data_IF_248391291993
#
_entry.id   IF_248391291993
#
_cell.length_a   1.000
_cell.length_b   1.000
_cell.length_c   1.000
_cell.angle_alpha   90.00
_cell.angle_beta   90.00
_cell.angle_gamma   90.00
#
_symmetry.space_group_name_H-M   'P 1'
#
loop_
_entity.id
_entity.type
_entity.pdbx_description
1 polymer ?
#
# COMPACT_ATOMS: atom_id res chain seq x y z
N UNK A 1 40.15 -15.46 28.54
CA UNK A 1 39.28 -14.44 28.34
C UNK A 1 39.74 -14.31 27.20
N UNK A 2 40.27 -13.99 26.44
CA UNK A 2 40.35 -13.17 24.97
C UNK A 2 40.00 -14.34 24.06
N UNK A 3 39.88 -15.73 24.38
CA UNK A 3 40.14 -16.83 23.54
C UNK A 3 38.58 -17.06 23.27
N UNK A 4 37.58 -16.69 23.71
CA UNK A 4 36.23 -16.84 24.27
C UNK A 4 34.99 -15.94 23.41
N UNK A 5 35.88 -14.18 23.45
CA UNK A 5 35.54 -13.26 22.52
C UNK A 5 35.80 -13.60 20.97
N UNK A 6 36.43 -14.34 20.97
CA UNK A 6 36.94 -14.59 19.44
C UNK A 6 36.78 -15.65 18.79
N UNK A 7 36.06 -16.23 19.81
CA UNK A 7 35.47 -17.65 18.86
C UNK A 7 33.77 -16.77 19.14
N UNK A 8 32.87 -16.36 19.89
CA UNK A 8 31.78 -15.45 19.65
C UNK A 8 31.51 -14.65 18.31
N UNK A 9 32.66 -13.35 18.07
CA UNK A 9 32.76 -12.61 16.92
C UNK A 9 33.13 -13.89 15.49
N UNK A 10 34.04 -15.19 15.21
CA UNK A 10 33.62 -16.09 14.42
C UNK A 10 32.17 -16.24 14.15
N UNK A 11 32.11 -16.40 15.16
CA UNK A 11 30.37 -17.42 15.36
C UNK A 11 29.10 -16.50 14.80
N UNK A 12 28.93 -15.19 15.10
CA UNK A 12 28.42 -14.19 14.60
C UNK A 12 28.65 -13.52 13.25
N UNK A 13 29.78 -13.77 12.74
CA UNK A 13 29.75 -13.28 11.56
C UNK A 13 29.39 -14.49 10.26
N UNK A 14 30.26 -16.08 10.92
CA UNK A 14 29.26 -16.96 10.04
C UNK A 14 27.87 -17.26 10.38
N UNK A 15 27.21 -16.65 10.96
CA UNK A 15 25.89 -16.75 10.97
C UNK A 15 25.17 -16.13 10.09
N UNK A 16 25.65 -13.99 10.49
CA UNK A 16 25.39 -13.34 9.52
C UNK A 16 25.84 -13.62 7.56
N UNK A 17 26.86 -14.02 7.34
CA UNK A 17 26.90 -14.90 6.40
C UNK A 17 25.78 -16.10 5.94
N UNK A 18 25.74 -16.84 6.85
CA UNK A 18 24.65 -18.33 6.66
C UNK A 18 23.54 -17.51 6.22
N UNK A 19 22.85 -16.54 7.23
CA UNK A 19 21.19 -15.41 7.06
C UNK A 19 21.33 -14.90 5.91
N UNK A 20 22.42 -14.42 5.47
CA UNK A 20 22.46 -13.96 4.00
C UNK A 20 22.32 -14.82 2.59
N UNK A 21 23.11 -16.06 3.03
CA UNK A 21 23.16 -17.15 1.92
C UNK A 21 21.53 -17.77 1.89
N UNK A 22 21.54 -18.46 2.94
CA UNK A 22 19.99 -19.11 3.04
C UNK A 22 18.57 -18.36 3.75
N UNK A 23 18.99 -17.26 3.51
CA UNK A 23 17.22 -16.18 3.54
C UNK A 23 16.97 -16.08 5.09
N UNK A 24 17.91 -16.10 6.06
CA UNK A 24 17.65 -16.53 7.58
C UNK A 24 16.89 -17.49 8.05
N UNK A 25 17.00 -18.99 7.10
CA UNK A 25 16.23 -20.02 7.94
C UNK A 25 17.08 -20.30 9.30
N UNK A 26 18.17 -20.01 9.99
CA UNK A 26 18.96 -20.02 11.24
C UNK A 26 17.91 -19.31 12.00
N UNK A 27 17.95 -18.13 11.80
CA UNK A 27 16.97 -16.86 12.58
C UNK A 27 15.24 -17.88 12.63
N UNK A 28 15.04 -18.19 11.34
CA UNK A 28 13.62 -18.97 11.60
C UNK A 28 13.60 -19.97 12.41
N UNK A 29 14.65 -20.66 12.60
CA UNK A 29 14.87 -22.35 13.18
C UNK A 29 14.62 -21.53 14.55
N UNK A 30 15.38 -20.30 15.08
CA UNK A 30 15.66 -19.66 16.36
C UNK A 30 14.33 -19.13 17.20
N UNK A 31 13.63 -18.64 16.06
CA UNK A 31 12.10 -18.45 16.72
C UNK A 31 11.07 -19.27 16.77
N UNK A 32 11.65 -20.27 16.11
CA UNK A 32 10.20 -21.89 16.17
C UNK A 32 10.12 -22.05 17.66
N UNK A 33 10.63 -21.61 18.34
CA UNK A 33 10.87 -21.95 20.05
C UNK A 33 10.19 -21.55 20.70
N UNK A 34 9.31 -21.75 21.23
CA UNK A 34 7.72 -21.02 21.87
C UNK A 34 8.47 -20.43 23.14
N UNK A 35 9.62 -20.58 23.79
CA UNK A 35 10.41 -19.98 24.38
C UNK A 35 10.99 -18.37 23.94
N UNK A 36 11.52 -18.17 22.66
CA UNK A 36 12.11 -17.16 22.01
C UNK A 36 11.37 -16.37 21.46
N UNK A 37 9.54 -17.12 21.82
CA UNK A 37 8.88 -16.35 20.32
C UNK A 37 8.13 -15.41 21.62
N UNK A 38 7.84 -16.36 23.08
CA UNK A 38 7.11 -15.05 24.08
C UNK A 38 7.88 -14.34 24.87
N UNK A 39 9.42 -14.35 24.43
CA UNK A 39 10.37 -12.96 24.63
C UNK A 39 10.81 -12.58 23.60
N UNK A 40 10.23 -12.50 22.14
CA UNK A 40 10.36 -11.61 21.06
C UNK A 40 10.76 -10.20 21.09
N UNK A 41 9.64 -9.57 21.21
CA UNK A 41 9.89 -8.29 21.90
C UNK A 41 10.63 -7.70 22.47
N UNK A 42 11.17 -8.60 23.75
CA UNK A 42 12.77 -8.12 24.35
C UNK A 42 13.72 -8.08 23.87
N UNK A 43 13.57 -8.97 22.93
CA UNK A 43 15.05 -9.41 21.73
C UNK A 43 15.70 -8.47 20.83
N UNK A 44 14.31 -7.42 20.17
CA UNK A 44 14.37 -6.60 19.54
C UNK A 44 15.42 -5.73 20.06
N UNK A 45 16.50 -5.43 19.47
CA UNK A 45 17.71 -4.21 19.89
C UNK A 45 16.64 -3.04 18.98
N UNK A 46 17.13 -2.06 20.58
CA UNK A 46 16.52 -0.88 20.10
C UNK A 46 17.34 -0.14 19.11
N UNK A 47 16.45 0.64 18.25
CA UNK A 47 16.76 1.01 16.85
C UNK A 47 17.99 1.86 17.37
N UNK A 48 18.93 1.13 16.33
CA UNK A 48 20.18 2.47 16.28
C UNK A 48 19.96 3.22 15.77
N UNK A 49 20.23 4.82 16.82
CA UNK A 49 20.12 5.97 16.71
C UNK A 49 20.91 6.69 16.10
N UNK A 50 22.05 6.14 15.41
CA UNK A 50 23.12 6.44 14.32
C UNK A 50 23.34 5.60 13.53
N UNK A 51 23.22 5.77 12.31
CA UNK A 51 23.30 4.47 11.12
C UNK A 51 24.82 5.16 10.05
N UNK A 52 25.86 5.06 10.48
CA UNK A 52 26.61 5.22 9.44
C UNK A 52 26.45 4.88 7.65
N UNK A 53 26.43 6.00 7.11
CA UNK A 53 26.00 6.34 5.93
C UNK A 53 27.05 6.10 4.87
N UNK A 54 27.03 5.47 4.29
CA UNK A 54 27.93 4.60 3.28
C UNK A 54 27.32 5.37 1.60
N UNK A 55 27.60 6.44 1.61
CA UNK A 55 27.55 7.37 0.23
C UNK A 55 28.25 6.89 -1.21
N UNK A 56 28.12 6.02 -1.78
CA UNK A 56 28.42 5.67 -2.99
C UNK A 56 27.90 6.77 -4.39
N UNK A 57 28.29 7.68 -4.55
CA UNK A 57 27.62 8.58 -5.46
C UNK A 57 27.77 8.29 -6.75
N UNK A 58 26.32 7.93 -7.67
CA UNK A 58 26.85 8.40 -9.09
C UNK A 58 25.93 9.53 -9.04
N UNK A 59 27.00 10.83 -9.54
CA UNK A 59 25.96 12.29 -9.63
C UNK A 59 25.23 12.24 -11.12
N UNK A 60 24.07 12.62 -10.91
CA UNK A 60 23.40 12.83 -11.97
C UNK A 60 23.65 14.22 -12.84
N UNK A 61 24.13 15.23 -13.69
CA UNK A 61 24.32 16.23 -13.99
C UNK A 61 23.50 17.16 -14.09
N UNK A 62 22.24 16.72 -14.24
CA UNK A 62 21.05 17.75 -14.08
C UNK A 62 19.94 18.58 -13.52
N UNK A 63 20.63 18.03 -12.07
CA UNK A 63 19.66 18.71 -11.38
C UNK A 63 20.68 19.71 -10.10
N UNK A 64 20.21 20.91 -10.61
CA UNK A 64 20.74 22.54 -9.19
C UNK A 64 19.73 23.37 -8.62
N UNK A 65 19.68 22.82 -7.73
CA UNK A 65 19.29 23.73 -6.19
C UNK A 65 19.67 23.03 -4.91
N UNK A 66 20.64 23.29 -4.55
CA UNK A 66 21.70 23.00 -3.38
C UNK A 66 20.53 23.94 -2.04
N UNK A 67 19.63 23.50 -1.15
CA UNK A 67 19.53 23.81 0.24
C UNK A 67 19.82 22.51 0.96
N UNK A 68 20.67 23.34 2.48
CA UNK A 68 21.46 22.16 2.85
C UNK A 68 20.51 21.15 3.72
N UNK A 69 21.08 19.73 3.64
CA UNK A 69 21.26 18.74 4.31
C UNK A 69 20.23 19.38 5.92
N UNK A 70 19.13 19.72 6.04
CA UNK A 70 18.56 19.41 7.73
C UNK A 70 17.54 18.36 7.65
N UNK A 71 17.75 17.71 8.68
CA UNK A 71 16.72 16.56 9.10
C UNK A 71 15.67 15.88 7.90
N UNK A 72 16.00 14.98 7.71
CA UNK A 72 14.44 13.78 7.06
C UNK A 72 13.22 14.89 6.63
N UNK A 73 13.88 15.66 5.29
CA UNK A 73 13.00 16.74 4.69
C UNK A 73 11.35 15.90 4.51
N UNK A 74 10.69 16.09 5.61
CA UNK A 74 9.03 15.93 5.68
C UNK A 74 8.73 16.93 3.95
N UNK A 75 7.97 16.20 2.97
CA UNK A 75 7.28 17.44 1.89
C UNK A 75 6.29 17.24 2.07
N UNK A 76 5.79 18.60 2.83
CA UNK A 76 4.18 19.53 2.35
C UNK A 76 3.98 19.43 0.88
N UNK A 77 2.93 19.13 0.22
CA UNK A 77 2.60 19.32 -0.99
C UNK A 77 0.92 19.67 -0.82
N UNK A 78 1.14 21.55 -1.02
CA UNK A 78 -0.44 21.76 -1.04
C UNK A 78 -1.31 21.89 -2.75
N UNK A 79 -2.30 21.30 -2.18
CA UNK A 79 -3.20 21.06 -3.76
C UNK A 79 -1.96 20.64 -4.61
N UNK A 80 -2.08 19.10 -4.32
CA UNK A 80 -1.20 18.15 -5.48
C UNK A 80 -1.37 17.94 -6.75
N UNK A 81 -2.87 18.32 -7.35
CA UNK A 81 -3.13 18.44 -8.78
C UNK A 81 -2.64 19.75 -9.43
N UNK A 82 -1.99 20.79 -8.58
CA UNK A 82 -1.51 22.29 -9.22
C UNK A 82 -0.31 22.16 -8.82
N UNK A 83 0.46 21.12 -8.71
CA UNK A 83 1.78 21.00 -7.98
C UNK A 83 2.71 20.11 -9.28
N UNK A 84 3.62 20.22 -10.04
CA UNK A 84 4.57 19.28 -10.13
C UNK A 84 4.74 18.07 -9.40
N UNK A 85 4.26 16.93 -10.25
CA UNK A 85 4.81 15.24 -10.11
C UNK A 85 5.15 14.78 -8.98
N UNK A 86 4.62 14.22 -7.76
CA UNK A 86 5.60 13.74 -6.92
C UNK A 86 5.59 12.84 -6.45
N UNK A 87 6.10 12.00 -5.93
CA UNK A 87 6.60 10.56 -5.63
C UNK A 87 6.87 9.63 -4.52
N UNK A 88 6.71 9.09 -3.60
CA UNK A 88 7.23 8.63 -2.63
C UNK A 88 7.35 7.13 -3.24
N UNK A 89 8.47 6.34 -2.63
CA UNK A 89 9.23 4.73 -3.12
C UNK A 89 8.91 4.39 -1.27
N UNK A 90 8.36 3.76 -0.44
CA UNK A 90 8.38 3.14 0.55
C UNK A 90 9.02 1.50 0.05
N UNK A 91 9.63 0.59 0.60
CA UNK A 91 10.33 -0.53 0.76
C UNK A 91 10.74 -1.22 1.82
N UNK A 92 10.59 -2.76 2.27
CA UNK A 92 11.33 -3.45 3.38
C UNK A 92 11.88 -4.46 2.44
N UNK A 93 12.80 -3.76 1.09
CA UNK A 93 13.34 -4.77 0.31
C UNK A 93 12.72 -5.94 -0.57
N UNK A 94 11.38 -7.04 0.08
CA UNK A 94 11.04 -7.40 -0.51
C UNK A 94 9.69 -6.74 -1.23
N UNK A 95 9.01 -5.75 -0.30
CA UNK A 95 7.76 -5.32 -0.85
C UNK A 95 8.42 -3.48 -0.95
N UNK A 96 7.50 -3.29 -2.26
CA UNK A 96 7.78 -1.93 -2.54
C UNK A 96 6.50 -0.72 -3.16
N UNK A 97 6.24 -0.15 -2.72
CA UNK A 97 5.23 0.58 -2.94
C UNK A 97 5.44 2.03 -3.44
N UNK A 98 5.29 2.36 -4.84
CA UNK A 98 5.31 3.53 -5.13
C UNK A 98 3.97 4.54 -5.04
N UNK A 99 3.71 5.99 -4.06
CA UNK A 99 2.51 6.68 -4.32
C UNK A 99 3.14 7.81 -4.56
N UNK A 100 1.61 8.60 -5.54
CA UNK A 100 2.03 9.81 -5.62
C UNK A 100 1.05 10.98 -5.17
N UNK A 101 1.43 12.33 -5.24
CA UNK A 101 1.31 13.53 -4.45
C UNK A 101 -0.38 13.09 -4.06
N UNK A 102 -0.91 12.54 -5.47
CA UNK A 102 -2.27 12.89 -5.78
C UNK A 102 -3.20 11.22 -5.24
N UNK A 103 -2.29 10.40 -4.22
CA UNK A 103 -2.76 9.18 -3.33
C UNK A 103 -3.22 8.07 -4.42
N UNK A 104 -2.35 7.92 -5.61
CA UNK A 104 -2.63 6.86 -6.44
C UNK A 104 -1.19 6.39 -6.59
N UNK A 105 -0.84 5.01 -7.55
CA UNK A 105 0.60 4.44 -7.46
C UNK A 105 0.36 2.81 -7.82
N UNK A 106 1.74 2.36 -7.07
CA UNK A 106 1.64 0.67 -7.30
C UNK A 106 2.29 0.08 -6.17
N UNK A 107 2.17 -1.40 -5.93
CA UNK A 107 2.48 -2.14 -4.95
C UNK A 107 3.00 -2.90 -5.71
N UNK A 108 3.96 -3.97 -5.12
CA UNK A 108 5.20 -4.63 -6.09
C UNK A 108 5.64 -5.63 -4.54
N UNK A 109 6.07 -7.10 -4.86
CA UNK A 109 6.67 -8.05 -4.20
C UNK A 109 7.39 -8.47 -4.82
N UNK A 110 8.70 -8.39 -4.62
CA UNK A 110 10.61 -8.54 -5.60
C UNK A 110 9.80 -8.25 -7.39
N UNK A 111 10.05 -9.10 -8.12
CA UNK A 111 9.77 -8.77 -9.54
C UNK A 111 7.95 -9.11 -9.90
N UNK A 112 7.00 -9.14 -9.02
CA UNK A 112 5.50 -9.07 -9.25
C UNK A 112 5.25 -8.16 -8.99
N UNK A 113 4.34 -7.30 -9.68
CA UNK A 113 3.38 -6.17 -9.51
C UNK A 113 2.17 -6.95 -8.99
N UNK A 114 1.80 -6.50 -7.58
CA UNK A 114 0.98 -6.65 -6.68
C UNK A 114 -0.56 -6.11 -7.34
N UNK A 115 -0.34 -4.58 -7.20
CA UNK A 115 -1.45 -3.89 -8.19
C UNK A 115 -1.38 -3.35 -9.79
N UNK A 116 -1.81 -3.33 -10.81
CA UNK A 116 -1.78 -2.97 -11.92
C UNK A 116 -0.74 -1.49 -12.04
N UNK A 117 -0.05 -1.32 -13.02
CA UNK A 117 0.69 -0.16 -13.14
C UNK A 117 0.80 0.02 -14.73
N UNK A 118 0.02 1.11 -15.47
CA UNK A 118 0.57 1.49 -16.57
C UNK A 118 0.97 3.58 -16.60
N UNK A 119 2.31 2.97 -16.60
CA UNK A 119 2.68 4.46 -17.22
C UNK A 119 2.34 5.66 -17.80
N UNK A 120 0.98 6.08 -16.94
CA UNK A 120 0.57 6.97 -18.07
C UNK A 120 1.09 8.63 -17.86
N UNK A 121 1.04 9.73 -18.51
CA UNK A 121 1.81 10.75 -18.36
C UNK A 121 0.54 11.87 -17.83
N UNK A 122 -0.80 11.51 -18.39
CA UNK A 122 -2.08 12.25 -18.21
C UNK A 122 -3.20 11.74 -17.08
N UNK A 123 -3.06 10.10 -17.31
CA UNK A 123 -4.36 9.41 -16.62
C UNK A 123 -2.97 9.31 -14.95
N UNK A 124 -3.95 8.92 -13.71
CA UNK A 124 -3.21 9.56 -12.52
C UNK A 124 -4.38 8.22 -11.70
N UNK A 125 -4.94 6.99 -11.63
CA UNK A 125 -5.77 6.16 -11.60
C UNK A 125 -5.38 4.75 -11.42
N UNK A 126 -4.01 4.41 -10.97
CA UNK A 126 -3.62 3.00 -10.36
C UNK A 126 -3.46 3.29 -9.07
N UNK A 127 -3.07 1.86 -8.49
CA UNK A 127 -3.06 1.49 -7.30
C UNK A 127 -3.69 1.23 -6.34
N UNK A 128 -4.11 1.03 -5.26
CA UNK A 128 -4.86 0.98 -4.59
C UNK A 128 -6.01 2.32 -3.56
N UNK A 129 -6.68 2.69 -4.35
CA UNK A 129 -7.53 4.20 -4.44
C UNK A 129 -8.77 3.40 -3.61
N UNK A 130 -9.42 4.68 -2.97
CA UNK A 130 -10.03 4.84 -1.49
C UNK A 130 -11.52 5.62 -2.06
N UNK A 131 -12.50 5.30 -1.54
CA UNK A 131 -13.64 6.30 -2.07
C UNK A 131 -14.20 6.53 -0.53
N UNK A 132 -15.34 7.65 -0.52
CA UNK A 132 -16.02 7.77 0.98
C UNK A 132 -17.47 8.08 0.36
N UNK A 133 -18.47 7.45 0.42
CA UNK A 133 -20.13 7.96 -0.19
C UNK A 133 -20.95 8.39 1.43
N UNK A 134 -21.22 9.64 1.49
CA UNK A 134 -22.20 9.72 2.01
C UNK A 134 -23.70 9.31 1.89
N UNK A 135 -24.21 8.05 3.02
CA UNK A 135 -25.06 7.12 2.40
C UNK A 135 -26.52 8.39 2.12
N UNK A 136 -26.65 9.34 2.92
CA UNK A 136 -28.17 10.06 2.96
C UNK A 136 -28.15 11.26 1.76
N UNK A 137 -26.76 11.66 1.53
CA UNK A 137 -27.10 12.24 0.16
C UNK A 137 -26.82 12.30 -1.34
N UNK A 138 -25.77 10.52 -1.08
CA UNK A 138 -25.37 9.82 -2.25
C UNK A 138 -23.91 10.45 -2.82
N UNK A 139 -23.86 11.46 -2.25
CA UNK A 139 -22.02 12.20 -2.40
C UNK A 139 -21.76 11.37 -1.90
N UNK A 140 -20.61 11.22 -3.25
CA UNK A 140 -19.19 10.43 -2.92
C UNK A 140 -18.39 11.14 -3.69
N UNK A 141 -16.86 10.66 -3.37
CA UNK A 141 -15.52 11.18 -3.80
C UNK A 141 -14.60 10.49 -3.12
N UNK A 142 -13.42 10.67 -3.84
CA UNK A 142 -12.20 9.98 -3.62
C UNK A 142 -11.59 9.90 -2.44
N UNK A 143 -11.23 9.77 -1.60
CA UNK A 143 -9.81 10.41 -0.07
C UNK A 143 -8.81 11.30 -0.59
N UNK A 144 -8.34 10.78 -1.56
CA UNK A 144 -6.84 11.19 -2.04
C UNK A 144 -7.93 12.14 -3.62
N UNK A 145 -6.67 12.99 -4.15
CA UNK A 145 -6.73 13.64 -4.99
C UNK A 145 -7.70 13.33 -6.40
N UNK A 146 -6.70 12.16 -5.97
CA UNK A 146 -7.48 11.10 -7.48
C UNK A 146 -8.12 9.87 -7.00
N UNK A 147 -9.33 9.35 -7.87
CA UNK A 147 -9.29 9.32 -9.40
C UNK A 147 -10.10 10.54 -9.34
N UNK A 148 -11.40 10.67 -8.03
CA UNK A 148 -12.35 11.84 -8.18
C UNK A 148 -12.18 13.22 -7.62
N UNK A 149 -11.82 14.05 -8.68
CA UNK A 149 -11.38 15.55 -8.70
C UNK A 149 -12.76 16.29 -7.72
N UNK A 150 -12.72 17.15 -6.79
CA UNK A 150 -13.82 17.87 -6.79
C UNK A 150 -13.38 19.02 -6.36
N UNK A 151 -14.05 20.26 -7.11
CA UNK A 151 -13.69 21.73 -6.83
C UNK A 151 -13.46 22.68 -6.37
N UNK A 152 -13.34 22.11 -5.14
CA UNK A 152 -13.35 23.06 -4.05
C UNK A 152 -12.86 22.25 -2.80
N UNK A 153 -11.54 20.81 -3.09
CA UNK A 153 -10.70 20.26 -1.92
C UNK A 153 -10.03 20.86 -1.59
N UNK A 154 -9.97 21.02 -0.04
CA UNK A 154 -8.15 21.30 0.54
C UNK A 154 -7.85 19.88 1.05
N UNK A 155 -7.04 19.63 0.04
CA UNK A 155 -5.90 18.59 -0.01
C UNK A 155 -4.66 18.86 0.18
N UNK A 156 -4.46 18.21 0.80
CA UNK A 156 -2.35 18.20 1.34
C UNK A 156 -1.91 16.67 1.65
N UNK A 157 -0.79 16.43 0.63
CA UNK A 157 -0.17 15.23 1.13
C UNK A 157 1.27 15.27 1.83
N UNK A 158 2.02 14.41 2.57
CA UNK A 158 2.69 14.81 3.50
C UNK A 158 3.54 13.38 2.83
N UNK A 159 4.70 13.76 2.90
CA UNK A 159 5.63 12.40 2.54
C UNK A 159 6.73 12.28 3.08
N UNK A 160 7.28 11.46 4.25
CA UNK A 160 8.38 11.13 5.16
C UNK A 160 8.91 9.70 4.71
N UNK A 161 10.29 9.63 5.26
CA UNK A 161 11.13 8.20 4.86
C UNK A 161 10.47 7.40 5.56
N UNK A 162 8.71 7.20 6.26
CA UNK A 162 8.16 5.99 7.03
C UNK A 162 6.79 5.53 6.17
N UNK A 163 6.67 7.03 5.79
CA UNK A 163 4.77 7.29 5.44
C UNK A 163 4.67 8.16 4.32
N UNK A 164 3.89 8.27 3.67
CA UNK A 164 2.57 8.94 2.83
C UNK A 164 1.53 9.17 3.36
N UNK A 165 1.20 10.56 4.24
CA UNK A 165 0.32 10.89 5.01
C UNK A 165 -1.12 12.08 3.50
N UNK A 166 -1.84 11.24 3.35
CA UNK A 166 -2.95 12.48 2.80
C UNK A 166 -4.13 12.65 3.47
N UNK A 167 -4.53 14.16 3.16
CA UNK A 167 -5.24 14.77 3.99
C UNK A 167 -6.59 15.86 3.09
N UNK A 168 -7.67 15.31 3.48
CA UNK A 168 -8.67 15.96 2.43
C UNK A 168 -10.03 16.32 3.44
N UNK A 169 -10.52 17.53 2.99
CA UNK A 169 -11.94 17.82 3.40
C UNK A 169 -13.02 17.70 2.40
N UNK A 170 -14.00 17.17 2.26
CA UNK A 170 -15.38 16.76 1.54
C UNK A 170 -16.76 17.55 2.38
N UNK A 171 -17.51 17.70 1.95
CA UNK A 171 -18.77 17.53 2.59
C UNK A 171 -18.72 17.46 4.31
N UNK A 172 -17.97 18.33 4.58
CA UNK A 172 -17.75 18.58 6.30
C UNK A 172 -17.49 17.12 6.86
N UNK A 173 -16.45 16.51 6.08
CA UNK A 173 -15.68 15.02 6.50
C UNK A 173 -14.42 15.41 6.61
N UNK A 174 -13.44 15.53 7.39
CA UNK A 174 -12.22 15.42 7.20
C UNK A 174 -11.53 14.04 7.07
N UNK A 175 -11.00 13.44 5.76
CA UNK A 175 -10.17 12.13 5.89
C UNK A 175 -8.80 12.39 5.64
N UNK A 176 -7.94 11.41 6.65
CA UNK A 176 -6.46 11.12 6.55
C UNK A 176 -6.44 9.55 6.33
N UNK A 177 -5.78 9.26 5.43
CA UNK A 177 -5.18 8.14 5.07
C UNK A 177 -4.05 8.30 4.98
N UNK A 178 -3.43 7.24 5.90
CA UNK A 178 -1.71 6.97 5.73
C UNK A 178 -1.28 5.87 5.36
N UNK A 179 0.03 5.70 5.07
CA UNK A 179 0.40 4.46 3.93
C UNK A 179 1.18 4.40 4.33
N UNK A 180 2.13 3.22 4.63
CA UNK A 180 3.08 2.29 4.88
C UNK A 180 3.44 1.05 4.37
N UNK A 181 4.86 0.68 4.28
CA UNK A 181 5.53 -0.91 4.22
C UNK A 181 5.23 -1.69 5.47
N UNK A 182 5.14 -2.81 5.56
CA UNK A 182 5.31 -3.38 6.61
C UNK A 182 6.87 -3.34 6.79
N UNK A 183 7.46 -3.39 8.08
CA UNK A 183 9.13 -3.92 8.22
C UNK A 183 9.47 -5.73 8.35
N UNK A 184 8.25 -6.46 8.88
CA UNK A 184 8.94 -7.54 8.76
C UNK A 184 7.94 -8.59 7.98
N UNK A 185 7.10 -7.91 7.46
CA UNK A 185 6.23 -8.73 6.39
C UNK A 185 6.08 -7.95 5.09
N UNK A 186 5.75 -9.16 3.52
CA UNK A 186 5.61 -8.66 2.49
C UNK A 186 4.07 -7.63 2.63
N UNK A 187 3.92 -6.51 2.87
CA UNK A 187 2.72 -6.10 3.13
C UNK A 187 3.03 -4.65 2.60
N UNK A 188 1.86 -3.84 3.03
CA UNK A 188 1.24 -2.27 3.10
C UNK A 188 -0.11 -2.32 4.13
N UNK A 189 0.43 -0.95 4.95
CA UNK A 189 -0.74 -0.77 5.86
C UNK A 189 -1.06 0.99 5.46
N UNK A 190 -2.78 0.84 5.04
CA UNK A 190 -3.27 1.74 4.70
C UNK A 190 -4.66 2.29 5.95
N UNK A 191 -4.38 2.97 7.12
CA UNK A 191 -5.03 3.35 8.08
C UNK A 191 -5.45 5.04 7.80
N UNK A 192 -6.96 4.98 7.41
CA UNK A 192 -7.86 5.51 7.54
C UNK A 192 -8.64 6.21 8.82
N UNK A 193 -8.25 7.50 8.71
CA UNK A 193 -9.22 8.32 9.90
C UNK A 193 -10.13 9.26 9.31
N UNK A 194 -11.50 8.68 9.68
CA UNK A 194 -12.94 9.99 9.27
C UNK A 194 -13.35 10.51 10.32
N UNK A 195 -13.00 12.31 10.54
CA UNK A 195 -13.33 13.03 11.78
C UNK A 195 -14.81 13.58 10.77
N UNK A 196 -15.93 13.78 11.60
CA UNK A 196 -17.14 14.65 10.86
C UNK A 196 -17.24 15.53 11.88
N UNK A 197 -16.51 16.83 10.88
CA UNK A 197 -16.87 18.36 11.48
C UNK A 197 -18.18 18.84 11.64
N UNK A 198 -19.30 18.49 11.19
CA UNK A 198 -20.33 18.94 11.20
C UNK A 198 -21.14 18.50 12.61
N UNK A 199 -22.29 19.39 12.97
CA UNK A 199 -23.40 18.90 13.74
C UNK A 199 -24.67 17.80 13.73
N UNK A 200 -24.37 17.44 12.49
CA UNK A 200 -25.28 15.97 12.22
C UNK A 200 -24.74 15.06 12.23
N UNK A 201 -25.25 13.46 12.32
CA UNK A 201 -24.63 12.37 12.12
C UNK A 201 -24.64 11.77 10.70
N UNK A 202 -23.42 11.35 10.39
CA UNK A 202 -22.89 10.58 8.92
C UNK A 202 -23.12 9.53 9.12
N UNK A 203 -23.57 8.92 8.18
CA UNK A 203 -23.60 7.42 7.53
C UNK A 203 -22.63 7.62 6.31
N UNK A 204 -21.13 7.14 6.73
CA UNK A 204 -20.29 6.81 5.49
C UNK A 204 -19.74 5.49 5.25
N UNK A 205 -19.87 5.37 3.95
CA UNK A 205 -19.64 4.06 3.34
C UNK A 205 -18.17 3.98 2.79
N UNK A 206 -17.42 3.68 3.13
CA UNK A 206 -15.87 3.90 2.53
C UNK A 206 -15.79 2.52 1.59
N UNK A 207 -15.17 2.84 0.64
CA UNK A 207 -14.72 1.58 -0.25
C UNK A 207 -13.32 1.78 -1.03
N UNK A 208 -12.64 0.66 -0.55
CA UNK A 208 -11.13 0.33 -0.98
C UNK A 208 -11.41 -0.44 -3.03
N UNK A 209 -10.58 -0.07 -3.52
CA UNK A 209 -10.43 -0.62 -5.19
C UNK A 209 -8.78 -0.54 -5.37
N UNK A 210 -8.86 -1.91 -5.70
CA UNK A 210 -7.69 -2.38 -6.48
C UNK A 210 -7.67 -3.07 -7.78
N UNK A 211 -6.39 -2.87 -8.57
CA UNK A 211 -7.05 -4.12 -9.96
C UNK A 211 -5.78 -4.41 -9.39
N UNK A 212 -5.64 -6.08 -9.57
CA UNK A 212 -4.77 -7.20 -9.19
C UNK A 212 -4.18 -7.26 -10.51
N UNK A 213 -2.60 -7.49 -10.71
CA UNK A 213 -1.86 -8.04 -11.67
C UNK A 213 -0.97 -9.10 -11.42
N UNK A 214 -0.78 -9.69 -10.47
CA UNK A 214 -0.45 -10.95 -9.68
C UNK A 214 1.20 -11.31 -10.82
N UNK A 215 1.53 -10.52 -11.62
CA UNK A 215 2.76 -10.77 -12.65
C UNK A 215 3.79 -9.64 -12.44
N UNK A 216 4.99 -9.96 -13.17
CA UNK A 216 5.97 -9.28 -13.51
C UNK A 216 5.39 -8.39 -14.32
N UNK A 217 6.01 -6.83 -14.13
CA UNK A 217 5.12 -5.68 -14.74
C UNK A 217 5.24 -5.82 -16.43
N UNK A 218 6.40 -6.63 -16.98
CA UNK A 218 6.56 -6.56 -18.57
C UNK A 218 5.48 -7.52 -19.21
N UNK A 219 4.71 -8.19 -18.12
CA UNK A 219 3.72 -9.58 -18.58
C UNK A 219 2.34 -8.94 -18.71
N UNK A 220 2.75 -7.96 -17.69
CA UNK A 220 1.29 -7.53 -17.44
C UNK A 220 0.86 -6.35 -18.30
N UNK A 221 2.04 -5.98 -18.40
CA UNK A 221 2.00 -4.14 -19.86
C UNK A 221 1.50 -4.81 -21.17
N UNK A 222 2.38 -6.07 -21.31
CA UNK A 222 1.71 -6.93 -22.93
C UNK A 222 0.83 -7.51 -23.07
N UNK A 223 -0.35 -8.10 -21.73
CA UNK A 223 -1.57 -8.78 -21.75
C UNK A 223 -2.11 -8.74 -20.87
N UNK A 224 -2.61 -7.41 -20.43
CA UNK A 224 -3.37 -7.43 -19.13
C UNK A 224 -4.76 -8.00 -18.95
N UNK A 225 -5.55 -7.76 -20.18
CA UNK A 225 -6.56 -8.69 -20.18
C UNK A 225 -6.92 -10.27 -20.40
N UNK A 226 -5.78 -10.59 -20.72
CA UNK A 226 -5.71 -12.21 -20.96
C UNK A 226 -5.22 -12.46 -19.17
N UNK A 227 -4.17 -11.70 -18.52
CA UNK A 227 -3.48 -12.32 -17.49
C UNK A 227 -4.86 -11.86 -16.30
N UNK A 228 -5.62 -11.06 -16.44
CA UNK A 228 -6.64 -11.66 -15.37
C UNK A 228 -7.49 -12.42 -15.08
N UNK A 229 -7.62 -13.29 -16.39
CA UNK A 229 -8.41 -14.15 -16.41
C UNK A 229 -7.87 -15.34 -15.20
N UNK A 230 -6.66 -14.94 -14.60
CA UNK A 230 -5.85 -16.57 -14.21
C UNK A 230 -5.41 -16.00 -12.85
N UNK A 231 -6.28 -15.66 -12.51
CA UNK A 231 -6.32 -14.71 -10.97
C UNK A 231 -8.20 -15.16 -10.19
N UNK A 232 -7.77 -16.42 -9.45
CA UNK A 232 -8.72 -16.94 -8.75
C UNK A 232 -8.99 -15.90 -7.46
N UNK A 233 -10.38 -15.56 -7.17
CA UNK A 233 -10.79 -14.38 -6.02
C UNK A 233 -11.71 -15.54 -5.20
N UNK A 234 -11.72 -15.41 -3.57
CA UNK A 234 -12.30 -15.50 -2.95
C UNK A 234 -12.93 -14.38 -1.82
N UNK A 235 -14.03 -14.48 -1.21
CA UNK A 235 -14.65 -13.56 -0.34
C UNK A 235 -14.74 -14.55 1.05
N UNK A 236 -14.41 -14.20 1.69
CA UNK A 236 -14.24 -14.54 2.74
C UNK A 236 -14.87 -13.77 4.17
N UNK A 237 -14.86 -14.05 5.50
CA UNK A 237 -15.07 -13.32 6.43
C UNK A 237 -16.61 -12.42 6.40
N UNK A 238 -17.69 -12.68 5.93
CA UNK A 238 -18.58 -11.70 5.60
C UNK A 238 -18.43 -10.63 4.66
N UNK A 239 -17.31 -10.81 3.85
CA UNK A 239 -16.57 -9.64 2.97
C UNK A 239 -15.55 -8.61 3.68
N UNK A 240 -15.18 -8.76 4.78
CA UNK A 240 -13.91 -8.40 5.03
C UNK A 240 -12.86 -8.41 5.01
N UNK A 241 -12.91 -10.38 3.57
CA UNK A 241 -11.47 -10.37 3.29
C UNK A 241 -11.19 -10.71 1.90
N UNK A 242 -10.83 -10.50 1.42
CA UNK A 242 -10.34 -11.23 -0.15
C UNK A 242 -8.87 -12.15 -0.44
N UNK A 243 -9.24 -13.00 -0.63
CA UNK A 243 -8.19 -13.66 -0.89
C UNK A 243 -8.19 -13.45 -2.72
N UNK A 244 -6.93 -13.46 -3.16
CA UNK A 244 -6.75 -13.72 -4.21
C UNK A 244 -5.10 -14.62 -5.34
N UNK A 245 -5.36 -15.15 -5.64
CA UNK A 245 -4.34 -16.20 -6.19
C UNK A 245 -3.97 -16.37 -7.73
N UNK A 246 -2.90 -16.66 -7.85
CA UNK A 246 -3.09 -16.97 -9.88
C UNK A 246 -2.71 -17.81 -10.01
N UNK A 247 -3.71 -18.29 -10.75
CA UNK A 247 -3.14 -20.26 -11.34
C UNK A 247 -2.21 -20.39 -11.77
N UNK A 248 -1.27 -21.33 -11.58
CA UNK A 248 -0.08 -21.46 -12.45
C UNK A 248 -0.85 -22.01 -13.60
N UNK A 249 0.34 -21.22 -14.94
CA UNK A 249 0.49 -22.24 -16.03
C UNK A 249 1.26 -23.33 -16.30
N UNK A 250 2.71 -23.28 -15.72
CA UNK A 250 3.59 -24.32 -15.58
C UNK A 250 3.81 -24.80 -14.22
N UNK A 251 4.31 -26.25 -14.09
CA UNK A 251 4.80 -26.30 -12.74
C UNK A 251 6.06 -25.13 -12.29
N UNK A 252 6.62 -24.71 -13.04
CA UNK A 252 7.88 -23.66 -12.79
C UNK A 252 7.30 -22.46 -12.52
N UNK A 253 6.04 -22.24 -12.53
CA UNK A 253 5.56 -20.53 -12.22
C UNK A 253 5.68 -20.47 -10.97
N UNK A 254 5.93 -19.27 -9.99
CA UNK A 254 5.62 -19.10 -8.73
C UNK A 254 4.61 -19.21 -8.01
N UNK A 255 4.42 -19.62 -7.14
CA UNK A 255 2.58 -19.16 -6.65
C UNK A 255 2.24 -18.11 -5.51
N UNK A 256 1.53 -17.14 -5.87
CA UNK A 256 1.26 -15.69 -5.28
C UNK A 256 -0.19 -15.99 -4.89
N UNK A 257 0.01 -15.69 -3.97
CA UNK A 257 -0.93 -15.09 -2.91
C UNK A 257 -1.04 -14.02 -2.23
N UNK A 258 -2.12 -13.47 -2.12
CA UNK A 258 -2.50 -12.27 -1.77
C UNK A 258 -3.91 -11.94 -1.27
N UNK A 259 -3.95 -11.34 0.19
CA UNK A 259 -4.80 -11.05 1.31
C UNK A 259 -5.31 -10.09 1.02
N UNK A 260 -6.21 -9.18 1.05
CA UNK A 260 -6.70 -7.98 0.91
C UNK A 260 -8.05 -8.03 2.55
N UNK A 261 -7.60 -7.13 4.17
CA UNK A 261 -8.52 -7.26 4.36
C UNK A 261 -8.78 -6.05 5.22
N UNK A 262 -10.04 -5.65 6.01
CA UNK A 262 -10.21 -4.49 6.92
C UNK A 262 -10.05 -5.01 8.26
N UNK A 263 -9.86 -3.99 8.96
CA UNK A 263 -9.94 -3.99 10.56
C UNK A 263 -10.50 -2.59 10.41
N UNK A 264 -11.58 -3.13 12.08
CA UNK A 264 -11.58 -1.74 12.07
C UNK A 264 -11.39 -2.19 14.01
N UNK A 265 -10.87 -0.69 14.62
CA UNK A 265 -9.94 -0.58 15.54
C UNK A 265 -11.30 -0.20 16.98
N UNK A 266 -12.61 0.39 16.34
CA UNK A 266 -13.26 1.23 16.91
C UNK A 266 -15.25 0.65 17.24
N UNK A 267 -15.02 -0.98 16.09
CA UNK A 267 -15.74 -1.59 16.18
C UNK A 267 -17.38 -0.87 15.85
N UNK A 268 -16.92 0.09 14.71
CA UNK A 268 -17.97 1.21 14.09
C UNK A 268 -18.57 0.34 12.60
N UNK A 269 -17.56 -0.59 11.96
CA UNK A 269 -18.03 -1.15 10.99
C UNK A 269 -19.53 -1.97 11.72
N UNK A 270 -20.32 -1.57 10.31
CA UNK A 270 -21.51 -2.32 10.64
C UNK A 270 -22.20 -3.00 9.55
N UNK A 271 -21.95 -2.84 8.63
CA UNK A 271 -22.01 -3.56 6.94
C UNK A 271 -20.84 -4.38 6.39
N UNK A 272 -20.79 -5.09 6.30
CA UNK A 272 -18.79 -5.25 4.63
C UNK A 272 -20.06 -5.90 3.68
N UNK A 273 -19.39 -5.54 2.33
CA UNK A 273 -19.40 -5.99 1.09
C UNK A 273 -18.04 -5.77 0.06
N UNK A 274 -18.49 -7.03 -0.36
CA UNK A 274 -17.07 -7.11 -1.17
C UNK A 274 -17.58 -7.09 -2.78
N UNK A 275 -16.56 -6.88 -3.85
CA UNK A 275 -16.95 -7.46 -5.23
C UNK A 275 -15.45 -7.63 -5.88
N UNK A 276 -15.16 -8.80 -7.06
CA UNK A 276 -14.05 -9.23 -7.53
C UNK A 276 -14.21 -8.23 -8.91
N UNK A 277 -15.54 -8.77 -9.29
CA UNK A 277 -15.58 -8.34 -10.53
C UNK A 277 -15.39 -6.94 -10.96
N UNK A 278 -14.02 -6.46 -11.91
CA UNK A 278 -13.76 -5.13 -12.27
C UNK A 278 -15.04 -4.51 -12.97
N UNK A 279 -15.51 -5.48 -13.89
CA UNK A 279 -16.53 -4.90 -14.96
C UNK A 279 -18.02 -4.41 -14.27
N UNK A 280 -18.22 -5.05 -12.68
CA UNK A 280 -19.53 -4.88 -11.83
C UNK A 280 -19.03 -3.48 -11.74
N UNK A 281 -17.50 -3.26 -10.56
CA UNK A 281 -17.36 -2.32 -9.77
C UNK A 281 -17.20 -0.79 -10.54
N UNK A 282 -16.53 -0.89 -11.96
CA UNK A 282 -16.45 0.34 -12.94
C UNK A 282 -17.76 0.49 -13.49
N UNK A 283 -18.39 -0.52 -14.37
CA UNK A 283 -19.60 -0.57 -15.19
C UNK A 283 -19.31 -0.15 -16.48
N UNK A 284 -19.58 -1.09 -17.78
CA UNK A 284 -19.73 -0.14 -19.12
C UNK A 284 -19.77 0.58 -19.88
N UNK A 285 -18.45 1.12 -20.43
CA UNK A 285 -18.55 2.17 -21.16
C UNK A 285 -18.25 3.75 -19.55
N UNK A 286 -17.53 3.27 -18.56
CA UNK A 286 -17.47 4.22 -17.35
C UNK A 286 -15.88 4.00 -17.11
N UNK A 287 -15.43 5.15 -16.38
CA UNK A 287 -13.72 4.92 -15.22
C UNK A 287 -14.03 5.14 -14.28
N UNK A 288 -13.09 5.51 -13.25
CA UNK A 288 -13.10 5.54 -11.95
C UNK A 288 -13.61 6.90 -11.36
N UNK A 289 -13.53 7.74 -12.60
CA UNK A 289 -14.56 8.82 -12.75
C UNK A 289 -15.74 8.91 -12.27
N UNK A 290 -16.18 7.86 -12.95
CA UNK A 290 -17.93 7.41 -12.92
C UNK A 290 -17.92 6.47 -12.74
N UNK A 291 -17.53 5.81 -11.60
CA UNK A 291 -17.96 4.35 -11.40
C UNK A 291 -19.69 3.72 -11.37
N UNK A 292 -20.02 2.76 -11.79
CA UNK A 292 -20.97 2.14 -11.29
C UNK A 292 -21.59 2.13 -9.70
N UNK A 293 -20.38 1.32 -9.47
CA UNK A 293 -20.17 1.39 -8.00
C UNK A 293 -20.96 2.47 -6.70
N UNK A 294 -21.08 3.59 -7.54
CA UNK A 294 -21.87 4.73 -6.58
C UNK A 294 -22.60 5.19 -7.40
N UNK A 295 -23.91 4.46 -8.15
CA UNK A 295 -24.94 4.43 -8.55
C UNK A 295 -25.98 4.66 -7.85
N UNK A 296 -26.92 5.17 -7.75
CA UNK A 296 -28.25 4.75 -6.68
C UNK A 296 -28.76 4.05 -6.57
N UNK A 297 -28.46 3.17 -5.34
CA UNK A 297 -29.03 1.71 -4.98
C UNK A 297 -27.89 0.96 -5.41
N UNK A 298 -27.06 1.03 -5.99
CA UNK A 298 -25.37 -0.11 -6.43
C UNK A 298 -25.35 -0.68 -5.02
N UNK A 299 -25.07 -2.09 -5.39
CA UNK A 299 -24.75 -2.78 -3.63
C UNK A 299 -23.72 -3.70 -4.60
N UNK A 300 -22.86 -4.34 -3.93
CA UNK A 300 -22.04 -5.59 -4.43
C UNK A 300 -23.02 -6.87 -4.32
N UNK A 301 -22.15 -7.82 -4.86
CA UNK A 301 -22.61 -9.19 -5.23
C UNK A 301 -22.02 -10.07 -3.91
N UNK A 302 -21.16 -9.61 -3.74
CA UNK A 302 -20.45 -10.72 -2.76
C UNK A 302 -19.53 -11.70 -3.70
N UNK A 303 -19.19 -11.33 -5.13
CA UNK A 303 -19.13 -12.63 -5.93
C UNK A 303 -17.64 -12.11 -6.91
#
# INVERSE_FOLDING_TARGET
MLSYVIIHHHGMSILAVNNVIFEGRMRNRFHRDPVVEATHLLLQERAPHQIPIIHTKIANPMHNNSRGFDHASERIITNPLLKPRATLLLSNDSYSTMLTANGTGYSRWHDYAITRFIPDATEDQQGILFFLRNIQSGRWWSVTSEPTRVVEEEAVSIFTDEKADYMKMVDGIKSTLECLVTSENDGEGRRLQLVNTTNKDRFIEVTSYGELALATMDTDCSHPVFLSMFIETEITEEGRTIFAKRRKRSPSDSEIHITHFVTDITESIQETEAETDRSLFIGRGRSLHRPAAFDQNARFSNS
#
